data_IF_890095059066
#
_entry.id   IF_890095059066
#
_cell.length_a   1.000
_cell.length_b   1.000
_cell.length_c   1.000
_cell.angle_alpha   90.00
_cell.angle_beta   90.00
_cell.angle_gamma   90.00
#
_symmetry.space_group_name_H-M   'P 1'
#
loop_
_entity.id
_entity.type
_entity.pdbx_description
1 polymer ?
#
# COMPACT_ATOMS: atom_id res chain seq x y z
N UNK A 1 -8.86 29.16 18.94
CA UNK A 1 -7.62 27.67 18.74
C UNK A 1 -7.69 27.66 17.22
N UNK A 2 -6.35 27.41 17.01
CA UNK A 2 -6.04 27.22 15.69
C UNK A 2 -6.00 25.78 15.19
N UNK A 3 -6.89 25.33 14.15
CA UNK A 3 -7.38 24.35 13.97
C UNK A 3 -5.99 23.92 12.86
N UNK A 4 -4.86 23.16 13.41
CA UNK A 4 -3.39 22.89 12.62
C UNK A 4 -3.66 21.57 12.37
N UNK A 5 -3.71 21.32 10.88
CA UNK A 5 -3.88 19.97 10.11
C UNK A 5 -2.08 19.43 10.00
N UNK A 6 -2.10 18.97 11.24
CA UNK A 6 -1.17 18.16 10.77
C UNK A 6 -1.05 16.86 10.80
N UNK A 7 -0.89 16.41 9.61
CA UNK A 7 -1.18 14.95 9.11
C UNK A 7 -0.58 13.73 10.11
N UNK A 8 -1.49 12.80 10.64
CA UNK A 8 -0.81 11.75 11.60
C UNK A 8 0.62 10.72 11.13
N UNK A 9 0.94 11.48 10.64
CA UNK A 9 2.18 10.58 9.85
C UNK A 9 3.17 11.69 9.06
N UNK A 10 4.57 11.55 9.15
CA UNK A 10 5.62 12.59 8.58
C UNK A 10 4.97 12.38 7.09
N UNK A 11 5.65 13.90 6.82
CA UNK A 11 4.82 14.32 5.42
C UNK A 11 6.36 13.55 4.23
N UNK A 12 7.21 13.00 4.80
CA UNK A 12 8.09 12.08 4.25
C UNK A 12 7.68 10.43 4.20
N UNK A 13 6.97 10.20 5.09
CA UNK A 13 6.47 8.82 5.42
C UNK A 13 5.24 8.66 4.34
N UNK A 14 4.27 9.92 3.82
CA UNK A 14 3.24 9.47 3.19
C UNK A 14 3.94 9.69 1.43
N UNK A 15 4.87 11.07 1.67
CA UNK A 15 5.77 10.77 0.43
C UNK A 15 6.31 9.38 -0.33
N UNK A 16 7.28 8.85 0.56
CA UNK A 16 8.04 7.52 0.39
C UNK A 16 7.11 6.47 -0.22
N UNK A 17 5.78 6.61 0.48
CA UNK A 17 4.88 5.00 0.09
C UNK A 17 4.04 5.21 -1.88
N UNK A 18 4.44 6.37 -2.72
CA UNK A 18 4.37 6.57 -3.55
C UNK A 18 5.40 6.91 -4.78
N UNK A 19 6.74 7.49 -3.63
CA UNK A 19 8.23 7.51 -4.47
C UNK A 19 9.17 6.32 -4.58
N UNK A 20 9.15 5.25 -3.73
CA UNK A 20 9.88 4.16 -3.08
C UNK A 20 9.63 2.65 -3.78
N UNK A 21 10.31 2.03 -4.15
CA UNK A 21 9.76 0.90 -4.87
C UNK A 21 9.39 0.09 -3.65
N UNK A 22 8.62 -1.25 -3.94
CA UNK A 22 8.17 -1.78 -3.25
C UNK A 22 8.01 -2.95 -3.08
N UNK A 23 8.86 -3.65 -2.38
CA UNK A 23 8.91 -5.66 -2.45
C UNK A 23 7.43 -6.08 -2.15
N UNK A 24 7.43 -6.61 -2.47
CA UNK A 24 5.55 -7.32 -2.80
C UNK A 24 6.11 -9.07 -2.71
N UNK A 25 5.12 -9.69 -2.26
CA UNK A 25 5.53 -11.39 -2.12
C UNK A 25 4.27 -11.97 -3.38
N UNK A 26 5.11 -12.67 -4.34
CA UNK A 26 4.26 -13.02 -5.21
C UNK A 26 4.69 -14.58 -5.82
N UNK A 27 4.51 -15.63 -6.13
CA UNK A 27 4.85 -16.97 -6.08
C UNK A 27 5.78 -17.14 -5.43
N UNK A 28 5.00 -17.33 -4.35
CA UNK A 28 5.80 -17.94 -2.83
C UNK A 28 7.40 -17.01 -2.74
N UNK A 29 7.73 -16.10 -3.23
CA UNK A 29 8.81 -15.23 -3.22
C UNK A 29 8.67 -13.18 -3.24
N UNK A 30 9.76 -12.77 -2.50
CA UNK A 30 9.93 -10.94 -2.74
C UNK A 30 10.17 -10.85 -3.98
N UNK A 31 9.49 -9.94 -4.43
CA UNK A 31 9.72 -9.54 -5.81
C UNK A 31 9.55 -8.21 -5.46
N UNK A 32 10.54 -7.00 -5.70
CA UNK A 32 10.96 -5.85 -6.08
C UNK A 32 9.61 -4.88 -7.13
N UNK A 33 8.81 -4.21 -6.74
CA UNK A 33 7.94 -3.56 -7.74
C UNK A 33 8.12 -2.15 -7.97
N UNK A 34 7.98 -0.95 -9.21
CA UNK A 34 8.21 -0.07 -9.21
C UNK A 34 7.27 0.99 -8.76
N UNK A 35 7.69 1.99 -8.20
CA UNK A 35 6.80 3.01 -7.83
C UNK A 35 5.46 2.87 -8.32
N UNK A 36 4.18 3.33 -7.90
CA UNK A 36 3.02 3.39 -8.60
C UNK A 36 2.47 2.46 -9.72
N UNK A 37 3.10 1.33 -9.72
CA UNK A 37 2.90 -0.19 -10.15
C UNK A 37 1.79 -1.14 -9.79
N UNK A 38 1.00 -1.96 -10.67
CA UNK A 38 0.15 -3.05 -10.26
C UNK A 38 -1.63 -2.01 -9.79
N UNK A 39 -1.53 -1.13 -10.63
CA UNK A 39 -2.87 -0.06 -10.67
C UNK A 39 -3.84 -1.26 -9.87
N UNK A 40 -4.77 -0.99 -9.40
CA UNK A 40 -5.86 -2.22 -8.93
C UNK A 40 -7.27 -0.70 -9.36
N UNK A 41 -8.52 -1.31 -9.64
CA UNK A 41 -9.58 -0.59 -9.36
C UNK A 41 -10.62 -1.02 -8.45
N UNK A 42 -10.83 -0.99 -7.89
CA UNK A 42 -12.05 -1.31 -6.96
C UNK A 42 -13.39 -0.20 -6.64
N UNK A 43 -14.28 -0.35 -6.57
CA UNK A 43 -15.82 -0.28 -6.63
C UNK A 43 -15.92 -0.24 -4.44
N UNK A 44 -15.48 0.71 -3.95
CA UNK A 44 -16.43 0.64 -2.07
C UNK A 44 -17.29 1.20 -2.26
N UNK A 45 -18.30 1.00 -0.67
CA UNK A 45 -19.20 1.52 -0.87
C UNK A 45 -18.56 3.20 -0.23
N UNK A 46 -20.19 3.54 -0.60
CA UNK A 46 -20.03 4.66 -0.29
C UNK A 46 -19.84 5.48 0.94
N UNK A 47 -18.85 6.48 1.45
CA UNK A 47 -18.62 7.18 0.46
C UNK A 47 -18.09 7.43 -0.54
N UNK A 48 -16.73 6.17 -0.68
CA UNK A 48 -15.59 6.14 -1.35
C UNK A 48 -15.92 5.80 -2.68
N UNK A 49 -16.81 5.16 -3.16
CA UNK A 49 -17.30 4.84 -4.37
C UNK A 49 -15.74 4.15 -5.16
N UNK A 50 -15.61 4.55 -6.66
CA UNK A 50 -14.61 4.05 -7.68
C UNK A 50 -13.27 4.22 -7.30
N UNK A 51 -12.38 3.76 -6.20
CA UNK A 51 -10.86 4.26 -6.33
C UNK A 51 -10.06 3.12 -6.88
N UNK A 52 -8.76 3.72 -7.17
CA UNK A 52 -7.59 3.69 -7.55
C UNK A 52 -6.35 3.17 -6.45
N UNK A 53 -5.68 1.72 -6.27
CA UNK A 53 -5.05 1.06 -5.70
C UNK A 53 -4.30 0.91 -6.39
N UNK A 54 -2.22 1.40 -5.89
CA UNK A 54 -1.39 1.16 -6.24
C UNK A 54 -0.31 0.02 -5.25
N UNK A 55 0.84 -0.34 -5.48
CA UNK A 55 1.44 -1.10 -4.96
C UNK A 55 2.32 -0.24 -3.90
N UNK A 56 2.27 -0.05 -2.61
CA UNK A 56 2.96 0.48 -1.49
C UNK A 56 4.23 -0.35 -0.93
N UNK A 57 5.13 0.53 -0.18
CA UNK A 57 5.94 -0.64 0.63
C UNK A 57 5.19 -0.27 2.20
N UNK A 58 5.31 -1.65 2.34
CA UNK A 58 4.57 -1.89 4.39
C UNK A 58 5.16 -3.01 5.09
N UNK A 59 5.88 -3.15 6.27
CA UNK A 59 6.36 -3.94 6.95
C UNK A 59 6.06 -5.29 6.39
N UNK A 60 4.74 -6.03 6.80
CA UNK A 60 3.93 -6.55 6.94
C UNK A 60 4.20 -7.83 5.77
N UNK A 61 4.33 -7.43 4.55
CA UNK A 61 4.75 -8.23 3.59
C UNK A 61 6.05 -9.19 3.51
N UNK A 62 6.69 -8.54 4.20
CA UNK A 62 8.41 -8.89 4.10
C UNK A 62 8.57 -10.20 5.62
N UNK A 63 7.32 -10.17 6.16
CA UNK A 63 7.83 -10.83 7.72
C UNK A 63 6.68 -11.94 7.87
N UNK A 64 5.27 -11.51 7.67
CA UNK A 64 4.20 -12.18 7.64
C UNK A 64 3.81 -13.45 6.68
N UNK A 65 4.44 -13.27 5.16
CA UNK A 65 4.41 -14.69 4.35
C UNK A 65 5.65 -15.39 5.11
N UNK A 66 6.57 -15.25 5.82
CA UNK A 66 7.22 -16.16 5.99
C UNK A 66 7.03 -16.67 7.48
N UNK A 67 6.58 -16.42 8.34
CA UNK A 67 6.11 -16.22 9.44
C UNK A 67 6.02 -17.98 9.64
N UNK A 68 6.06 -18.97 10.71
CA UNK A 68 5.51 -19.55 11.29
C UNK A 68 3.79 -19.79 11.78
N UNK A 69 3.33 -21.21 10.82
CA UNK A 69 1.96 -21.04 10.75
C UNK A 69 1.33 -20.54 9.78
N UNK A 70 2.00 -19.66 8.75
CA UNK A 70 1.64 -18.86 7.47
C UNK A 70 2.28 -19.56 6.74
N UNK A 71 3.87 -19.85 6.78
CA UNK A 71 4.40 -20.09 5.31
C UNK A 71 4.02 -22.08 5.49
N UNK A 72 3.80 -22.78 6.02
CA UNK A 72 3.25 -23.81 5.94
C UNK A 72 1.85 -24.17 4.99
N UNK A 73 1.25 -23.12 5.11
CA UNK A 73 0.18 -22.97 4.14
C UNK A 73 0.50 -22.72 2.82
N UNK A 74 1.22 -22.93 2.40
CA UNK A 74 2.32 -22.73 1.06
C UNK A 74 1.07 -21.17 -0.03
N UNK A 75 1.00 -19.94 1.01
CA UNK A 75 0.69 -18.58 0.44
C UNK A 75 1.51 -18.79 -0.75
N UNK A 76 0.67 -18.33 -1.86
CA UNK A 76 1.59 -17.74 -2.98
C UNK A 76 1.95 -16.31 -2.77
N UNK A 77 0.57 -15.38 -2.67
CA UNK A 77 0.74 -14.01 -2.70
C UNK A 77 0.28 -13.34 -1.41
N UNK A 78 0.98 -12.10 -1.44
CA UNK A 78 0.43 -11.33 -0.14
C UNK A 78 1.38 -10.25 -0.61
N UNK A 79 0.83 -8.78 -0.71
CA UNK A 79 1.13 -7.38 -0.83
C UNK A 79 0.01 -6.58 -0.72
N UNK A 80 0.71 -5.31 -0.76
CA UNK A 80 0.26 -4.44 0.08
C UNK A 80 -0.28 -3.33 -1.22
N UNK A 81 -1.57 -2.68 -1.23
CA UNK A 81 -1.52 -1.25 -1.94
C UNK A 81 -2.30 -0.30 -1.23
N UNK A 82 -2.46 1.57 -1.93
CA UNK A 82 -2.27 2.18 -1.12
C UNK A 82 -3.26 2.72 -2.13
N UNK A 83 -4.66 3.57 -1.83
CA UNK A 83 -5.53 4.42 -2.78
C UNK A 83 -4.81 6.01 -2.14
N UNK A 84 -3.55 6.39 -4.01
CA UNK A 84 -4.19 7.83 -3.31
C UNK A 84 -5.02 8.96 -4.32
N UNK A 85 -6.01 9.54 -2.95
CA UNK A 85 -7.49 9.98 -3.32
C UNK A 85 -6.77 11.64 -4.30
N UNK A 86 -7.40 11.75 -5.42
CA UNK A 86 -7.20 12.54 -6.39
C UNK A 86 -7.89 13.65 -5.97
N UNK A 87 -8.71 13.62 -5.10
CA UNK A 87 -9.56 14.49 -4.44
C UNK A 87 -8.93 15.55 -3.83
N UNK A 88 -7.82 14.67 -2.84
CA UNK A 88 -7.39 15.76 -1.74
C UNK A 88 -5.83 16.34 -2.00
N UNK A 89 -5.63 16.10 -3.61
CA UNK A 89 -4.57 17.24 -4.27
C UNK A 89 -4.85 18.20 -4.48
N UNK A 90 -6.21 18.81 -4.62
CA UNK A 90 -6.63 19.82 -4.99
C UNK A 90 -6.19 21.03 -3.45
N UNK A 91 -6.15 22.30 -4.13
CA UNK A 91 -5.33 22.92 -3.09
C UNK A 91 -6.38 23.85 -2.81
#
# INVERSE_FOLDING_TARGET
MRRCLTPPYSVSAVLAEYAYPSTQFYGGRHVTCSPLSGVETLNLPEPWARCEFTRSPHSGRLTVPLAEGIREKGIQEFTWKLHLPQREHKA
#
